data_IF_072147961288
#
_entry.id   IF_072147961288
#
_cell.length_a   1.000
_cell.length_b   1.000
_cell.length_c   1.000
_cell.angle_alpha   90.00
_cell.angle_beta   90.00
_cell.angle_gamma   90.00
#
_symmetry.space_group_name_H-M   'P 1'
#
loop_
_entity.id
_entity.type
_entity.pdbx_description
1 polymer ?
#
# COMPACT_ATOMS: atom_id res chain seq x y z
N UNK A 1 6.82 9.99 37.67
CA UNK A 1 7.84 10.63 36.12
C UNK A 1 9.20 11.06 37.38
N UNK A 2 10.04 9.91 37.59
CA UNK A 2 11.66 9.84 38.29
C UNK A 2 11.53 11.11 37.62
N UNK A 3 13.37 11.92 38.66
CA UNK A 3 14.38 12.75 38.01
C UNK A 3 15.24 12.07 36.61
N UNK A 4 15.08 10.42 36.94
CA UNK A 4 15.68 9.72 35.75
C UNK A 4 15.28 9.68 34.82
N UNK A 5 13.94 9.99 34.31
CA UNK A 5 13.16 9.34 33.49
C UNK A 5 12.52 11.17 32.88
N UNK A 6 12.86 12.05 33.35
CA UNK A 6 12.66 13.34 32.80
C UNK A 6 14.13 13.65 32.60
N UNK A 7 15.13 13.26 32.85
CA UNK A 7 16.89 13.75 32.03
C UNK A 7 16.48 12.22 31.03
N UNK A 8 16.22 11.13 31.09
CA UNK A 8 16.12 10.58 29.97
C UNK A 8 14.88 11.21 28.96
N UNK A 9 14.18 11.44 29.15
CA UNK A 9 13.21 12.21 27.59
C UNK A 9 13.79 13.52 27.13
N UNK A 10 14.28 14.23 28.43
CA UNK A 10 15.37 15.62 27.50
C UNK A 10 16.85 14.86 26.92
N UNK A 11 16.89 13.99 27.28
CA UNK A 11 18.46 13.58 26.61
C UNK A 11 17.86 12.77 25.43
N UNK A 12 16.79 12.32 25.19
CA UNK A 12 16.00 11.70 24.07
C UNK A 12 16.01 12.92 23.25
N UNK A 13 15.22 14.10 23.39
CA UNK A 13 15.34 14.86 22.43
C UNK A 13 16.03 15.87 21.73
N UNK A 14 17.23 15.64 22.53
CA UNK A 14 18.48 16.36 22.04
C UNK A 14 19.76 15.35 21.34
N UNK A 15 19.79 13.86 21.79
CA UNK A 15 20.72 12.86 21.39
C UNK A 15 20.10 11.97 20.69
N UNK A 16 18.73 11.95 20.25
CA UNK A 16 17.98 10.81 19.26
C UNK A 16 18.30 11.17 18.06
N UNK A 17 17.98 9.67 16.69
CA UNK A 17 18.13 10.02 15.45
C UNK A 17 17.94 11.49 14.69
N UNK A 18 18.20 11.76 14.24
CA UNK A 18 17.54 13.29 13.37
C UNK A 18 16.09 13.29 13.03
N UNK A 19 15.61 12.24 12.64
CA UNK A 19 14.66 12.04 11.71
C UNK A 19 13.61 11.57 13.05
N UNK A 20 13.61 11.16 14.40
CA UNK A 20 13.13 11.70 15.27
C UNK A 20 13.03 13.12 16.31
N UNK A 21 14.00 13.69 16.40
CA UNK A 21 14.43 15.21 16.77
C UNK A 21 13.57 16.07 15.83
N UNK A 22 13.78 16.05 14.38
CA UNK A 22 12.94 16.76 13.21
C UNK A 22 11.49 16.68 13.16
N UNK A 23 11.15 16.01 14.11
CA UNK A 23 9.74 15.45 14.08
C UNK A 23 8.91 16.86 14.48
N UNK A 24 7.69 17.35 13.95
CA UNK A 24 6.58 18.31 14.29
C UNK A 24 6.04 18.40 15.54
N UNK A 25 6.19 18.78 16.17
CA UNK A 25 5.06 19.60 17.15
C UNK A 25 3.52 20.39 17.20
N UNK A 26 4.27 21.19 15.69
CA UNK A 26 2.39 21.50 16.19
C UNK A 26 2.13 21.26 14.36
N UNK A 27 0.76 21.17 13.94
CA UNK A 27 -0.04 20.98 12.77
C UNK A 27 0.55 21.94 11.14
N UNK A 28 1.41 22.87 11.60
CA UNK A 28 1.47 23.71 10.75
C UNK A 28 3.14 23.44 9.89
N UNK A 29 3.81 22.84 11.07
CA UNK A 29 5.36 22.44 10.80
C UNK A 29 5.09 21.24 10.10
N UNK A 30 4.07 20.17 9.66
CA UNK A 30 4.17 19.11 9.10
C UNK A 30 4.22 19.35 7.73
N UNK A 31 4.85 18.58 7.15
CA UNK A 31 5.39 19.15 5.53
C UNK A 31 4.62 17.76 4.72
N UNK A 32 4.06 18.36 3.75
CA UNK A 32 3.61 17.01 3.12
C UNK A 32 1.98 16.77 3.71
N UNK A 33 1.15 15.67 3.13
CA UNK A 33 -0.01 15.33 3.48
C UNK A 33 -1.31 16.77 3.40
N UNK A 34 -1.04 17.28 2.81
CA UNK A 34 -1.83 18.70 2.45
C UNK A 34 -3.27 18.49 2.18
N UNK A 35 -3.66 17.19 1.92
CA UNK A 35 -5.34 16.67 1.17
C UNK A 35 -5.62 16.25 2.77
N UNK A 36 -4.92 15.90 3.72
CA UNK A 36 -5.50 15.43 5.18
C UNK A 36 -5.61 16.53 6.04
N UNK A 37 -4.17 17.70 6.02
CA UNK A 37 -4.34 18.29 7.18
C UNK A 37 -4.09 19.76 7.04
N UNK A 38 -4.72 19.87 5.49
CA UNK A 38 -5.23 21.21 5.20
C UNK A 38 -6.17 22.44 5.91
N UNK A 39 -5.80 23.72 5.89
CA UNK A 39 -7.02 23.91 7.06
C UNK A 39 -8.29 23.87 7.07
N UNK A 40 -8.48 23.51 5.80
CA UNK A 40 -10.00 23.43 5.61
C UNK A 40 -10.36 21.98 5.49
N UNK A 41 -9.50 20.79 5.62
CA UNK A 41 -9.96 19.56 5.96
C UNK A 41 -10.27 19.11 7.01
N UNK A 42 -10.88 18.32 6.81
CA UNK A 42 -11.87 17.45 7.97
C UNK A 42 -10.53 16.93 9.48
N UNK A 43 -10.00 16.61 9.03
CA UNK A 43 -9.05 15.94 10.26
C UNK A 43 -8.31 17.56 10.59
N UNK A 44 -7.96 18.26 10.38
CA UNK A 44 -7.60 19.72 11.01
C UNK A 44 -8.31 20.30 11.31
N UNK A 45 -9.56 20.37 11.30
CA UNK A 45 -11.06 20.66 11.81
C UNK A 45 -11.28 20.19 12.79
N UNK A 46 -11.46 19.28 13.02
CA UNK A 46 -11.68 17.59 14.13
C UNK A 46 -10.66 18.54 15.15
N UNK A 47 -9.20 18.36 15.14
CA UNK A 47 -8.16 18.48 15.90
C UNK A 47 -8.41 20.34 16.09
N UNK A 48 -9.10 21.37 15.47
CA UNK A 48 -9.18 22.34 16.37
C UNK A 48 -10.38 22.49 16.79
N UNK A 49 -11.29 21.95 16.96
CA UNK A 49 -12.54 21.46 17.63
C UNK A 49 -12.59 20.60 18.87
N UNK A 50 -11.26 20.12 19.04
CA UNK A 50 -11.18 18.97 20.17
C UNK A 50 -12.72 17.94 20.05
N UNK A 51 -13.03 17.59 18.89
CA UNK A 51 -13.97 16.49 18.52
C UNK A 51 -13.33 15.35 17.48
N UNK A 52 -12.41 14.97 18.21
CA UNK A 52 -11.68 13.56 17.67
C UNK A 52 -12.91 12.96 17.86
N UNK A 53 -12.49 11.84 16.75
CA UNK A 53 -12.81 10.20 16.42
C UNK A 53 -11.73 9.64 16.08
N UNK A 54 -11.96 8.28 16.64
CA UNK A 54 -10.90 7.26 16.41
C UNK A 54 -10.66 7.48 14.81
N UNK A 55 -9.13 6.94 14.28
CA UNK A 55 -8.12 7.35 13.33
C UNK A 55 -7.75 5.86 12.85
N UNK A 56 -7.67 5.74 11.64
CA UNK A 56 -6.44 4.72 10.90
C UNK A 56 -6.19 5.35 9.87
N UNK A 57 -4.80 5.91 10.27
CA UNK A 57 -3.78 6.06 9.33
C UNK A 57 -3.29 4.89 8.40
N UNK A 58 -3.23 4.80 6.88
CA UNK A 58 -2.56 4.04 6.04
C UNK A 58 -1.21 4.43 5.36
N UNK A 59 -0.74 3.83 4.66
CA UNK A 59 0.11 4.37 3.89
C UNK A 59 1.67 4.11 3.72
N UNK A 60 2.48 4.29 2.76
CA UNK A 60 3.90 4.04 3.06
C UNK A 60 4.85 4.03 3.94
N UNK A 61 6.03 3.06 4.52
CA UNK A 61 6.91 3.62 5.62
C UNK A 61 7.49 5.08 5.44
N UNK A 62 7.98 5.93 6.62
CA UNK A 62 8.17 7.45 6.23
C UNK A 62 7.47 8.61 5.86
N UNK A 63 6.10 8.47 5.96
CA UNK A 63 5.16 9.41 5.47
C UNK A 63 5.13 9.98 6.37
N UNK A 64 4.88 10.01 7.87
CA UNK A 64 4.42 10.49 9.14
C UNK A 64 3.62 10.21 10.05
N UNK A 65 3.05 8.74 9.80
CA UNK A 65 1.75 8.09 10.62
C UNK A 65 2.03 8.24 11.83
N UNK A 66 3.17 7.85 12.62
CA UNK A 66 3.55 8.21 14.02
C UNK A 66 3.88 9.45 14.36
N UNK A 67 4.16 10.36 13.75
CA UNK A 67 4.48 12.15 13.91
C UNK A 67 3.25 12.59 13.59
N UNK A 68 2.33 12.58 13.26
CA UNK A 68 0.78 13.17 13.09
C UNK A 68 0.46 12.72 14.02
N UNK A 69 -0.29 11.40 14.69
CA UNK A 69 -0.43 11.12 15.80
C UNK A 69 0.25 12.03 16.99
N UNK A 70 1.55 12.08 17.08
CA UNK A 70 2.09 12.50 18.22
C UNK A 70 1.43 14.08 18.47
N UNK A 71 1.50 14.81 17.15
CA UNK A 71 1.13 16.17 17.14
C UNK A 71 -1.05 16.15 17.01
N UNK A 72 -1.03 14.98 17.07
CA UNK A 72 -2.58 15.49 17.15
C UNK A 72 -3.08 15.62 18.59
N UNK A 73 -2.15 14.39 19.27
CA UNK A 73 -2.49 14.31 20.69
C UNK A 73 -1.26 15.45 21.50
N UNK A 74 -0.51 16.09 21.25
CA UNK A 74 -0.16 17.78 21.47
C UNK A 74 -1.00 18.43 21.20
N UNK A 75 -1.69 18.56 20.33
CA UNK A 75 -2.55 19.47 20.16
C UNK A 75 -3.55 19.81 20.54
N UNK A 76 -4.34 18.24 21.12
CA UNK A 76 -5.68 18.37 21.96
C UNK A 76 -5.54 18.26 23.50
N UNK A 77 -3.95 18.38 23.86
CA UNK A 77 -4.14 18.23 25.39
C UNK A 77 -4.46 16.79 25.90
N UNK A 78 -4.70 15.96 24.95
CA UNK A 78 -4.99 14.53 25.13
C UNK A 78 -3.72 13.20 25.83
N UNK A 79 -3.66 12.53 26.56
CA UNK A 79 -2.69 11.85 26.94
C UNK A 79 -2.13 10.49 26.23
N UNK A 80 -1.14 10.49 25.74
CA UNK A 80 -0.81 9.99 24.31
C UNK A 80 0.37 8.56 24.49
N UNK A 81 -0.40 7.71 24.93
CA UNK A 81 0.10 6.36 24.86
C UNK A 81 0.53 5.08 23.91
N UNK A 82 1.48 4.97 23.42
CA UNK A 82 1.74 4.31 22.40
C UNK A 82 1.73 2.46 22.95
N UNK A 83 1.69 1.85 21.81
CA UNK A 83 1.71 0.48 21.56
C UNK A 83 2.65 -0.21 20.32
N UNK A 84 3.11 -1.11 20.44
CA UNK A 84 3.20 -1.95 18.75
C UNK A 84 2.93 -2.78 19.24
N UNK A 85 1.91 -3.51 17.63
CA UNK A 85 1.41 -4.80 17.36
C UNK A 85 2.55 -5.98 17.35
N UNK A 86 3.67 -5.13 17.29
CA UNK A 86 4.48 -6.70 16.35
C UNK A 86 5.18 -7.19 18.51
N UNK A 87 5.22 -6.16 19.33
CA UNK A 87 5.82 -6.95 20.43
C UNK A 87 4.51 -6.83 21.48
N UNK A 88 3.31 -6.40 21.60
CA UNK A 88 2.94 -6.20 22.43
C UNK A 88 1.39 -7.08 22.73
N UNK A 89 1.49 -7.36 23.69
CA UNK A 89 0.51 -8.79 24.35
C UNK A 89 -1.02 -8.16 24.37
N UNK A 90 -2.15 -9.42 25.39
CA UNK A 90 -2.91 -8.85 26.13
C UNK A 90 -2.94 -7.68 27.46
N UNK A 91 -2.04 -8.48 28.11
CA UNK A 91 -1.29 -7.55 29.33
C UNK A 91 -0.94 -6.29 29.08
N UNK A 92 -0.07 -5.64 27.85
CA UNK A 92 -0.11 -4.38 27.57
C UNK A 92 -1.38 -3.21 27.07
N UNK A 93 -2.04 -4.51 26.68
CA UNK A 93 -3.30 -3.87 26.41
C UNK A 93 -4.50 -3.62 27.79
N UNK A 94 -4.57 -4.56 28.23
CA UNK A 94 -5.26 -4.27 29.91
C UNK A 94 -4.74 -3.07 30.61
N UNK A 95 -3.58 -2.69 30.74
CA UNK A 95 -2.58 -1.74 31.52
C UNK A 95 -3.00 -0.12 30.86
N UNK A 96 -2.89 -0.29 29.55
CA UNK A 96 -3.32 0.53 28.73
C UNK A 96 -4.82 1.49 29.07
N UNK A 97 -5.98 0.26 28.98
CA UNK A 97 -7.26 0.35 29.31
C UNK A 97 -7.62 0.96 30.50
N UNK A 98 -6.95 0.18 31.49
CA UNK A 98 -6.94 0.79 33.08
C UNK A 98 -6.39 2.38 33.14
N UNK A 99 -5.00 2.67 32.61
CA UNK A 99 -5.10 3.64 32.64
C UNK A 99 -5.40 5.20 32.32
N UNK A 100 -6.01 4.55 30.85
CA UNK A 100 -7.17 5.33 30.38
C UNK A 100 -8.19 5.41 31.07
N UNK A 101 -9.42 4.77 31.73
CA UNK A 101 -10.31 5.09 32.93
C UNK A 101 -9.74 5.83 33.84
N UNK A 102 -8.82 5.89 34.42
CA UNK A 102 -8.11 6.60 35.36
C UNK A 102 -7.43 7.98 34.98
N UNK A 103 -7.38 8.11 33.67
CA UNK A 103 -7.42 9.34 33.20
C UNK A 103 -8.46 10.16 33.36
N UNK A 104 -9.59 9.44 32.47
CA UNK A 104 -11.11 9.83 32.23
C UNK A 104 -11.82 10.47 33.79
N UNK A 105 -11.48 9.22 34.86
CA UNK A 105 -12.67 9.30 36.44
C UNK A 105 -11.60 10.55 37.19
N UNK A 106 -9.96 10.70 36.93
CA UNK A 106 -9.60 11.44 38.03
C UNK A 106 -9.29 12.70 37.54
N UNK A 107 -8.94 12.62 36.09
CA UNK A 107 -8.48 13.98 35.80
C UNK A 107 -9.34 14.80 34.61
N UNK A 108 -10.33 13.98 33.82
CA UNK A 108 -11.38 14.32 33.06
C UNK A 108 -10.39 14.49 31.38
N UNK A 109 -9.26 14.14 31.49
CA UNK A 109 -8.39 14.08 30.66
C UNK A 109 -8.74 12.56 28.99
N UNK A 110 -8.85 12.92 28.50
CA UNK A 110 -9.00 12.21 27.05
C UNK A 110 -7.46 11.55 26.98
N UNK A 111 -7.38 10.11 26.48
CA UNK A 111 -6.66 8.90 25.91
C UNK A 111 -6.47 8.42 24.52
N UNK A 112 -5.63 9.17 23.91
CA UNK A 112 -5.18 8.86 22.64
C UNK A 112 -4.25 7.79 23.04
N UNK A 113 -4.76 6.05 22.25
CA UNK A 113 -4.23 5.17 22.23
C UNK A 113 -3.67 5.06 20.70
N UNK A 114 -2.27 5.16 20.56
CA UNK A 114 -1.51 5.15 19.17
C UNK A 114 -1.32 3.49 18.71
N UNK A 115 -1.44 2.81 18.24
CA UNK A 115 -1.45 1.51 17.69
C UNK A 115 -0.43 1.40 16.15
N UNK A 116 0.72 1.13 16.54
CA UNK A 116 1.84 1.25 15.43
C UNK A 116 1.85 -0.41 15.19
N UNK A 117 1.64 -0.31 13.53
CA UNK A 117 1.00 -1.89 12.74
C UNK A 117 -0.02 -2.47 13.06
N UNK A 118 -0.74 -1.61 13.38
CA UNK A 118 -2.15 -2.08 13.86
C UNK A 118 -2.89 -3.78 13.12
N UNK A 119 -2.30 -3.95 11.75
CA UNK A 119 -2.45 -5.14 10.66
C UNK A 119 -2.10 -6.08 11.59
N UNK A 120 -1.04 -6.31 12.67
CA UNK A 120 -0.13 -7.06 13.42
C UNK A 120 -0.96 -7.67 14.48
N UNK A 121 -2.24 -7.19 15.15
CA UNK A 121 -3.03 -7.54 15.69
C UNK A 121 -3.77 -8.16 15.19
N UNK A 122 -4.15 -9.80 16.01
CA UNK A 122 -5.05 -10.97 15.29
C UNK A 122 -6.28 -10.21 15.90
N UNK A 123 -7.67 -11.08 15.69
CA UNK A 123 -9.05 -10.07 15.54
C UNK A 123 -9.23 -10.13 17.53
N UNK A 124 -9.27 -11.11 17.89
CA UNK A 124 -9.86 -11.09 19.25
C UNK A 124 -8.34 -9.89 20.08
N UNK A 125 -7.43 -9.66 19.47
CA UNK A 125 -6.66 -8.02 20.42
C UNK A 125 -7.36 -6.56 19.59
N UNK A 126 -7.94 -7.29 18.27
CA UNK A 126 -8.69 -5.66 17.99
C UNK A 126 -10.04 -5.60 18.63
N UNK A 127 -10.71 -7.08 18.69
CA UNK A 127 -12.60 -6.94 19.46
C UNK A 127 -12.01 -6.51 20.74
N UNK A 128 -10.95 -6.81 21.38
CA UNK A 128 -10.77 -6.47 22.84
C UNK A 128 -10.78 -4.79 22.95
N UNK A 129 -10.57 -3.93 22.16
CA UNK A 129 -10.32 -2.59 21.81
C UNK A 129 -11.99 -1.89 21.75
N UNK A 130 -12.82 -2.89 21.20
CA UNK A 130 -14.14 -1.84 20.57
C UNK A 130 -14.46 -1.59 21.70
N UNK A 131 -14.75 -2.12 23.26
CA UNK A 131 -15.88 -1.58 23.96
C UNK A 131 -15.55 -0.55 24.51
N UNK A 132 -14.41 0.09 24.25
CA UNK A 132 -13.11 1.30 24.84
C UNK A 132 -13.46 2.64 23.71
N UNK A 133 -13.34 1.91 22.88
CA UNK A 133 -13.41 3.02 21.51
C UNK A 133 -15.09 3.36 21.45
N UNK A 134 -15.58 2.60 21.76
CA UNK A 134 -17.18 2.83 21.55
C UNK A 134 -17.68 3.77 22.55
N UNK A 135 -17.12 3.30 23.92
CA UNK A 135 -17.43 4.38 25.24
C UNK A 135 -17.12 5.76 25.05
N UNK A 136 -16.11 5.45 24.35
CA UNK A 136 -14.83 6.99 24.47
C UNK A 136 -13.93 6.61 25.17
N UNK A 137 -13.66 5.97 26.40
CA UNK A 137 -12.75 6.02 27.06
C UNK A 137 -11.14 6.25 26.47
N UNK A 138 -11.37 5.43 25.20
CA UNK A 138 -10.05 5.85 24.14
C UNK A 138 -10.47 6.02 22.96
N UNK A 139 -9.49 6.93 22.55
CA UNK A 139 -8.92 7.72 21.24
C UNK A 139 -7.74 7.00 20.55
N UNK A 140 -9.04 5.75 19.67
CA UNK A 140 -7.79 5.07 18.89
C UNK A 140 -7.16 5.84 18.02
N UNK A 141 -5.68 5.55 17.45
CA UNK A 141 -5.38 6.08 16.47
C UNK A 141 -4.22 4.79 15.73
N UNK A 142 -4.99 4.06 14.53
CA UNK A 142 -3.74 2.87 14.55
C UNK A 142 -3.07 3.31 13.08
N UNK A 143 -1.93 2.77 13.22
CA UNK A 143 -0.91 2.81 12.05
C UNK A 143 -1.12 1.68 11.36
N UNK A 144 -1.15 1.53 9.84
CA UNK A 144 -0.66 -0.04 8.81
C UNK A 144 -0.11 0.60 7.68
N UNK A 145 0.78 0.51 6.95
CA UNK A 145 1.45 0.05 5.80
C UNK A 145 0.59 -0.75 4.74
N UNK A 146 -0.24 -1.51 5.50
CA UNK A 146 -1.11 -2.54 4.67
C UNK A 146 -2.49 -1.71 4.22
N UNK A 147 -3.49 -2.10 3.19
CA UNK A 147 -4.67 -1.57 3.23
C UNK A 147 -6.01 -2.23 4.31
N UNK A 148 -6.50 -1.10 5.28
CA UNK A 148 -6.86 -1.47 6.47
C UNK A 148 -8.43 -2.25 6.18
N UNK A 149 -8.87 -2.42 4.83
CA UNK A 149 -10.16 -2.90 4.67
C UNK A 149 -10.01 -4.57 4.41
N UNK A 150 -8.87 -4.69 4.37
CA UNK A 150 -8.67 -6.59 4.26
C UNK A 150 -8.14 -6.66 5.87
N UNK A 151 -7.13 -6.05 6.67
CA UNK A 151 -6.46 -5.91 8.09
C UNK A 151 -7.06 -5.77 9.16
N UNK A 152 -7.79 -4.65 9.02
CA UNK A 152 -8.23 -3.90 10.61
C UNK A 152 -9.98 -4.66 9.98
N UNK A 153 -10.02 -4.70 11.68
CA UNK A 153 -11.66 -5.60 12.05
C UNK A 153 -12.66 -4.70 11.56
N UNK A 154 -13.57 -4.89 10.86
CA UNK A 154 -14.98 -4.08 9.95
C UNK A 154 -15.67 -3.40 11.49
N UNK A 155 -15.60 -4.07 12.49
CA UNK A 155 -16.38 -3.49 13.83
C UNK A 155 -15.56 -1.83 14.28
N UNK A 156 -14.09 -1.63 14.00
CA UNK A 156 -13.13 -0.76 14.31
C UNK A 156 -13.05 0.12 13.10
N UNK A 157 -13.02 -0.31 12.16
CA UNK A 157 -13.15 0.79 10.54
C UNK A 157 -14.51 1.11 10.45
N UNK A 158 -15.68 0.44 11.47
CA UNK A 158 -16.95 1.61 11.08
C UNK A 158 -16.58 2.54 12.29
N UNK A 159 -16.41 2.42 12.76
CA UNK A 159 -15.98 3.71 14.16
C UNK A 159 -14.67 4.54 13.82
N UNK A 160 -14.27 4.03 12.39
CA UNK A 160 -12.83 5.35 12.46
C UNK A 160 -13.25 5.97 11.50
N UNK A 161 -12.56 6.79 11.38
CA UNK A 161 -12.39 7.96 9.67
C UNK A 161 -10.50 7.12 9.24
N UNK A 162 -10.42 6.87 7.73
CA UNK A 162 -9.36 6.33 7.45
C UNK A 162 -8.96 7.27 6.55
N UNK A 163 -7.43 7.81 6.99
CA UNK A 163 -6.91 8.71 6.14
C UNK A 163 -5.22 7.90 5.59
N UNK A 164 -5.50 8.65 3.95
CA UNK A 164 -4.36 7.87 3.02
C UNK A 164 -3.41 8.61 3.43
N UNK A 165 -2.43 8.66 3.83
CA UNK A 165 -0.75 9.00 3.91
C UNK A 165 -0.28 8.58 2.59
N UNK A 166 -0.12 9.70 1.76
CA UNK A 166 1.14 8.97 0.44
C UNK A 166 2.44 9.15 0.62
N UNK A 167 3.13 8.91 -0.24
CA UNK A 167 4.50 9.34 -0.24
C UNK A 167 4.81 10.86 -0.39
N UNK A 168 5.84 11.16 0.43
CA UNK A 168 6.08 12.62 0.39
C UNK A 168 6.87 13.24 -0.75
N UNK A 169 6.30 14.19 -1.30
CA UNK A 169 6.83 14.59 -2.88
C UNK A 169 8.75 14.84 -2.47
N UNK A 170 9.03 14.83 -4.12
CA UNK A 170 10.88 15.57 -4.06
C UNK A 170 10.80 16.60 -2.81
N UNK A 171 10.01 17.56 -3.56
CA UNK A 171 9.86 18.97 -2.96
C UNK A 171 9.77 19.25 -1.08
N UNK A 172 8.87 18.56 -0.93
CA UNK A 172 8.42 18.16 0.69
C UNK A 172 10.09 17.37 1.70
N UNK A 173 10.71 16.42 0.47
CA UNK A 173 11.62 15.78 1.06
C UNK A 173 12.76 17.45 1.07
N UNK A 174 13.02 17.81 -0.30
CA UNK A 174 13.86 18.85 0.20
C UNK A 174 13.98 20.15 1.26
N UNK A 175 12.29 20.64 1.43
CA UNK A 175 12.05 21.18 2.22
C UNK A 175 12.31 20.91 4.03
N UNK A 176 12.26 19.50 4.12
CA UNK A 176 12.66 18.85 5.52
C UNK A 176 14.51 18.80 5.42
N UNK A 177 15.11 18.26 4.28
CA UNK A 177 16.56 18.20 4.46
C UNK A 177 16.92 19.31 4.78
N UNK A 178 16.54 20.63 4.02
CA UNK A 178 16.93 22.16 4.10
C UNK A 178 16.72 22.48 5.70
N UNK A 179 15.48 22.32 6.15
CA UNK A 179 14.86 22.57 7.38
C UNK A 179 16.48 21.67 8.51
N UNK A 180 16.56 20.74 8.32
CA UNK A 180 17.48 20.11 9.22
C UNK A 180 18.73 20.41 9.32
N UNK A 181 19.24 20.74 7.92
CA UNK A 181 20.85 22.03 7.97
C UNK A 181 20.26 22.61 8.63
N UNK A 182 19.86 23.51 8.82
CA UNK A 182 19.68 25.00 8.82
C UNK A 182 18.75 25.04 10.68
N UNK A 183 18.20 24.23 11.23
CA UNK A 183 17.71 23.96 12.62
C UNK A 183 18.67 23.75 13.17
N UNK A 184 19.16 25.05 14.41
CA UNK A 184 19.93 24.97 15.18
C UNK A 184 19.47 24.46 16.83
N UNK A 185 18.28 23.93 16.75
CA UNK A 185 17.73 23.09 17.96
C UNK A 185 17.52 21.66 18.07
N UNK A 186 16.68 21.44 16.74
CA UNK A 186 16.48 20.10 16.74
C UNK A 186 17.26 19.85 15.53
N UNK A 187 17.96 20.29 14.59
CA UNK A 187 18.40 19.78 13.45
C UNK A 187 20.31 19.48 13.51
N UNK A 188 20.84 19.91 12.42
CA UNK A 188 22.40 20.14 12.31
C UNK A 188 22.89 21.74 12.30
N UNK A 189 22.20 22.47 12.08
CA UNK A 189 22.77 23.48 12.27
C UNK A 189 23.79 24.13 12.74
N UNK A 190 24.15 23.65 14.07
CA UNK A 190 25.05 24.11 14.84
C UNK A 190 26.98 23.40 14.12
N UNK A 191 26.39 22.49 12.81
CA UNK A 191 27.60 21.87 12.58
C UNK A 191 28.15 22.50 11.31
N UNK A 192 27.04 23.57 10.64
CA UNK A 192 28.13 24.17 10.08
C UNK A 192 28.08 23.37 8.17
N UNK A 193 26.79 22.82 8.22
CA UNK A 193 26.91 21.93 7.36
C UNK A 193 26.29 22.25 5.81
N UNK A 194 27.15 22.85 4.61
CA UNK A 194 26.22 23.02 3.30
C UNK A 194 25.72 21.81 2.54
N UNK A 195 25.14 21.68 1.84
CA UNK A 195 24.50 20.21 0.94
C UNK A 195 24.26 21.30 -0.61
N UNK A 196 25.17 20.51 -1.55
CA UNK A 196 24.90 20.87 -3.04
C UNK A 196 23.63 20.65 -3.77
N UNK A 197 23.41 21.64 -4.48
CA UNK A 197 22.00 21.33 -5.31
C UNK A 197 20.99 20.10 -5.99
N UNK A 198 22.78 19.20 -6.32
CA UNK A 198 22.42 18.12 -7.14
C UNK A 198 22.75 17.04 -6.29
N UNK A 199 23.53 17.32 -4.98
CA UNK A 199 23.12 16.27 -3.99
C UNK A 199 21.73 16.36 -3.07
N UNK A 200 21.41 17.46 -3.27
CA UNK A 200 19.95 17.83 -2.42
C UNK A 200 18.66 16.61 -3.24
N UNK A 201 18.88 17.32 -4.26
CA UNK A 201 17.95 16.52 -5.74
C UNK A 201 18.18 15.12 -5.53
N UNK A 202 19.20 14.72 -5.25
CA UNK A 202 19.66 13.14 -5.76
C UNK A 202 18.74 12.28 -3.78
N UNK A 203 19.50 12.89 -2.94
CA UNK A 203 18.91 12.75 -1.78
C UNK A 203 17.54 12.62 -1.82
N UNK A 204 16.43 13.56 -2.17
CA UNK A 204 15.24 13.98 -2.02
C UNK A 204 14.51 12.63 -2.96
N UNK A 205 15.20 12.34 -4.39
CA UNK A 205 14.92 11.55 -4.99
C UNK A 205 14.64 9.98 -4.79
N UNK A 206 15.98 9.64 -4.09
CA UNK A 206 15.76 8.25 -4.42
C UNK A 206 15.80 7.81 -3.05
N UNK A 207 15.10 8.44 -2.29
CA UNK A 207 14.37 8.14 -0.49
C UNK A 207 13.34 8.32 -0.79
N UNK A 208 12.71 8.05 -2.05
CA UNK A 208 11.40 7.76 -2.59
C UNK A 208 9.87 8.08 -1.82
N UNK A 209 10.21 9.22 -1.37
CA UNK A 209 8.78 9.83 -0.59
C UNK A 209 9.63 9.55 1.01
N UNK A 210 10.53 8.53 1.62
CA UNK A 210 10.69 8.41 3.01
C UNK A 210 11.46 9.34 4.01
N UNK A 211 10.79 9.82 4.56
CA UNK A 211 11.78 11.07 5.33
C UNK A 211 12.74 10.77 5.77
N UNK A 212 12.63 9.56 6.95
CA UNK A 212 12.93 9.10 7.70
C UNK A 212 14.57 8.53 7.25
N UNK A 213 14.45 7.63 6.20
CA UNK A 213 15.31 7.69 4.72
C UNK A 213 16.70 8.36 4.50
N UNK A 214 15.86 9.72 3.96
CA UNK A 214 16.44 10.95 3.82
C UNK A 214 17.35 11.82 4.99
N UNK A 215 16.35 11.80 6.26
CA UNK A 215 17.11 12.59 7.26
C UNK A 215 18.30 11.81 8.12
N UNK A 216 18.27 10.31 7.52
CA UNK A 216 19.33 9.62 8.10
C UNK A 216 20.43 9.74 7.78
N UNK A 217 20.25 9.40 5.88
CA UNK A 217 21.26 9.91 5.25
C UNK A 217 22.40 11.26 5.05
N UNK A 218 21.62 12.10 5.84
CA UNK A 218 21.83 13.57 5.39
C UNK A 218 22.94 13.56 7.21
N UNK A 219 21.96 13.39 8.14
CA UNK A 219 22.42 13.32 9.32
C UNK A 219 24.09 12.15 9.53
N UNK A 220 23.93 11.14 8.58
CA UNK A 220 25.12 10.46 8.58
C UNK A 220 26.35 11.27 8.06
N UNK A 221 25.60 12.02 6.64
CA UNK A 221 27.07 13.13 5.67
C UNK A 221 27.47 14.12 6.61
N UNK A 222 26.78 14.71 7.13
CA UNK A 222 27.45 15.49 8.57
C UNK A 222 28.49 15.50 9.67
N UNK A 223 27.61 13.76 10.15
CA UNK A 223 28.58 13.54 11.40
C UNK A 223 29.88 12.79 10.59
N UNK A 224 29.88 12.43 9.33
CA UNK A 224 31.23 12.04 9.08
C UNK A 224 32.32 12.55 7.66
N UNK A 225 31.29 13.36 7.47
CA UNK A 225 32.55 14.38 6.58
C UNK A 225 33.35 15.37 7.38
N UNK A 226 34.34 15.27 7.15
CA UNK A 226 35.51 16.29 7.29
C UNK A 226 35.22 17.90 6.84
N UNK A 227 35.31 19.33 7.84
CA UNK A 227 34.96 20.28 7.34
C UNK A 227 36.32 20.70 6.27
N UNK A 228 35.96 21.45 5.57
CA UNK A 228 37.03 22.07 4.43
C UNK A 228 37.83 22.80 4.78
N UNK A 229 38.53 23.50 4.45
CA UNK A 229 39.62 24.79 4.36
C UNK A 229 38.72 25.69 4.97
N UNK A 230 37.00 26.01 4.38
CA UNK A 230 36.51 27.13 4.86
C UNK A 230 35.73 26.61 6.17
N UNK A 231 35.95 26.05 6.96
CA UNK A 231 35.39 25.80 8.37
C UNK A 231 33.86 25.16 7.66
N UNK A 232 33.18 24.73 6.87
CA UNK A 232 32.11 24.19 6.28
C UNK A 232 32.15 22.63 5.68
N UNK A 233 31.37 22.12 6.40
CA UNK A 233 30.80 20.61 6.22
C UNK A 233 30.13 20.43 4.52
N UNK A 234 30.76 20.11 3.59
CA UNK A 234 30.02 19.94 2.12
C UNK A 234 30.04 18.86 1.80
N UNK A 235 28.24 18.85 2.06
CA UNK A 235 28.01 17.17 1.75
C UNK A 235 27.57 17.61 -0.25
N UNK A 236 28.49 17.06 -0.80
CA UNK A 236 28.43 16.54 -2.13
C UNK A 236 27.57 15.64 -2.58
N UNK A 237 27.38 15.13 -3.57
CA UNK A 237 26.53 14.18 -4.45
C UNK A 237 27.01 12.74 -4.08
N UNK A 238 28.81 12.21 -4.33
CA UNK A 238 29.65 11.41 -3.56
C UNK A 238 29.01 10.67 -1.98
N UNK A 239 29.18 11.91 -1.35
CA UNK A 239 28.89 12.04 0.24
C UNK A 239 27.53 11.53 0.11
N UNK A 240 26.74 11.94 -0.73
CA UNK A 240 25.09 11.92 -0.33
C UNK A 240 24.75 10.76 -0.75
N UNK A 241 25.49 9.65 -1.82
CA UNK A 241 25.49 8.60 -2.59
C UNK A 241 25.54 7.35 -1.76
N UNK A 242 27.12 7.53 -1.25
CA UNK A 242 27.72 6.80 -0.25
C UNK A 242 26.70 6.31 1.44
N UNK A 243 26.29 7.75 1.89
CA UNK A 243 25.02 7.55 3.00
C UNK A 243 23.90 6.95 3.02
N UNK A 244 23.22 7.19 1.66
CA UNK A 244 22.15 6.27 1.08
C UNK A 244 22.24 5.01 1.04
N UNK A 245 23.62 4.46 0.80
CA UNK A 245 24.38 3.42 0.42
C UNK A 245 23.10 3.01 -0.97
N UNK A 246 23.12 4.12 -1.95
CA UNK A 246 22.55 3.13 -2.66
C UNK A 246 23.24 4.59 -4.28
N UNK A 247 23.53 3.56 -5.57
CA UNK A 247 24.57 4.19 -6.34
C UNK A 247 23.76 5.30 -7.32
N UNK A 248 24.78 6.57 -7.43
CA UNK A 248 24.19 7.31 -7.92
C UNK A 248 24.36 6.73 -9.64
N UNK A 249 22.60 6.34 -9.94
CA UNK A 249 22.69 6.30 -11.31
C UNK A 249 22.30 7.19 -11.87
N UNK A 250 23.00 7.68 -13.23
CA UNK A 250 22.47 8.85 -13.95
C UNK A 250 21.48 9.21 -14.39
N UNK A 251 20.33 9.29 -13.58
CA UNK A 251 19.04 9.55 -13.82
C UNK A 251 18.73 10.70 -14.30
N UNK A 252 18.39 10.91 -15.28
CA UNK A 252 17.59 11.98 -16.09
C UNK A 252 16.52 12.70 -14.93
N UNK A 253 17.31 13.87 -14.60
CA UNK A 253 16.40 14.48 -13.05
C UNK A 253 14.83 15.19 -13.60
N UNK A 254 13.85 13.86 -14.30
CA UNK A 254 12.63 14.01 -14.21
C UNK A 254 11.76 12.88 -14.03
N UNK A 255 11.57 12.50 -12.95
CA UNK A 255 10.07 11.34 -12.56
C UNK A 255 9.36 10.76 -13.36
N UNK A 256 9.30 11.11 -14.58
CA UNK A 256 8.50 10.62 -16.01
C UNK A 256 9.45 9.33 -16.30
N UNK A 257 10.67 9.65 -16.42
CA UNK A 257 11.61 8.64 -16.79
C UNK A 257 11.44 7.04 -16.26
N UNK A 258 10.99 6.80 -14.74
CA UNK A 258 10.79 5.79 -13.92
C UNK A 258 9.33 4.98 -14.63
N UNK A 259 8.24 6.08 -14.84
CA UNK A 259 7.05 5.29 -15.11
C UNK A 259 6.90 5.21 -16.39
N UNK A 260 8.12 5.71 -17.01
CA UNK A 260 8.30 5.75 -18.96
C UNK A 260 8.84 4.48 -19.25
N UNK A 261 9.99 3.67 -18.08
CA UNK A 261 10.62 2.49 -18.31
C UNK A 261 9.42 1.11 -17.93
N UNK A 262 8.84 1.96 -16.96
CA UNK A 262 7.98 0.10 -16.29
C UNK A 262 6.71 0.43 -17.44
N UNK A 263 6.26 1.46 -18.03
CA UNK A 263 5.11 1.64 -19.26
C UNK A 263 5.84 1.06 -20.56
N UNK A 264 7.11 0.92 -20.88
CA UNK A 264 8.02 0.38 -21.98
C UNK A 264 7.91 -1.25 -21.90
N UNK A 265 8.64 -0.96 -20.24
CA UNK A 265 8.53 -2.58 -19.79
C UNK A 265 7.36 -3.51 -20.16
N UNK A 266 6.29 -3.30 -19.64
CA UNK A 266 5.23 -3.14 -19.82
C UNK A 266 4.74 -3.87 -21.37
N UNK A 267 4.77 -2.81 -21.96
CA UNK A 267 4.66 -2.72 -23.56
C UNK A 267 5.13 -3.17 -24.27
N UNK A 268 6.84 -3.31 -23.94
CA UNK A 268 7.09 -4.27 -24.88
C UNK A 268 7.17 -5.71 -24.53
N UNK A 269 6.62 -6.32 -23.56
CA UNK A 269 6.26 -7.79 -23.17
C UNK A 269 4.50 -7.78 -23.89
N UNK A 270 3.30 -6.93 -23.94
CA UNK A 270 2.68 -6.74 -24.52
C UNK A 270 2.59 -6.53 -26.31
N UNK A 271 3.58 -5.96 -26.60
CA UNK A 271 3.83 -5.58 -28.27
C UNK A 271 4.67 -7.21 -28.72
N UNK A 272 5.15 -8.08 -27.79
CA UNK A 272 6.04 -9.37 -28.54
C UNK A 272 7.28 -9.27 -28.74
N UNK A 273 8.14 -8.25 -27.72
CA UNK A 273 9.10 -7.88 -28.51
C UNK A 273 10.19 -8.17 -26.98
N UNK A 274 10.60 -9.33 -26.68
CA UNK A 274 11.55 -10.17 -25.79
C UNK A 274 12.80 -9.62 -25.61
N UNK A 275 13.53 -8.51 -26.51
CA UNK A 275 14.67 -7.70 -26.35
C UNK A 275 14.29 -6.97 -25.27
N UNK A 276 13.88 -6.17 -26.28
CA UNK A 276 13.14 -5.09 -25.18
C UNK A 276 12.31 -4.75 -24.09
N UNK A 277 12.11 -6.08 -23.64
CA UNK A 277 11.69 -6.20 -22.82
C UNK A 277 12.74 -6.82 -21.52
N UNK A 278 13.43 -7.61 -22.22
CA UNK A 278 14.76 -7.50 -21.45
C UNK A 278 15.62 -6.26 -20.92
N UNK A 279 15.66 -5.75 -21.95
CA UNK A 279 16.57 -4.72 -21.94
C UNK A 279 15.91 -3.67 -20.83
N UNK A 280 14.50 -3.36 -21.42
CA UNK A 280 14.11 -2.48 -19.83
C UNK A 280 13.86 -2.75 -18.35
N UNK A 281 14.00 -4.77 -18.42
CA UNK A 281 13.94 -5.49 -17.13
C UNK A 281 15.12 -5.13 -16.50
N UNK A 282 16.63 -5.38 -17.32
CA UNK A 282 17.95 -4.65 -16.96
C UNK A 282 18.14 -3.21 -16.34
N UNK A 283 17.38 -2.62 -16.97
CA UNK A 283 17.62 -1.05 -16.85
C UNK A 283 16.65 -0.65 -15.32
N UNK A 284 15.24 -1.47 -15.16
CA UNK A 284 14.81 -1.13 -14.13
C UNK A 284 15.51 -2.24 -12.42
N UNK A 285 16.57 -3.26 -13.11
CA UNK A 285 17.01 -4.16 -11.97
C UNK A 285 18.72 -3.26 -11.88
N UNK A 286 18.90 -2.40 -12.74
CA UNK A 286 20.43 -1.87 -12.54
C UNK A 286 19.92 -0.44 -11.53
N UNK A 287 18.71 0.02 -12.21
CA UNK A 287 17.83 1.06 -11.15
C UNK A 287 17.94 0.38 -9.80
N UNK A 288 18.19 -0.48 -9.33
CA UNK A 288 18.00 -0.86 -7.98
C UNK A 288 15.66 -1.05 -7.65
N UNK A 289 15.01 -1.40 -9.05
CA UNK A 289 13.72 -1.74 -8.44
C UNK A 289 13.24 -2.65 -7.69
N UNK A 290 12.17 -2.76 -6.92
CA UNK A 290 11.63 -3.87 -6.04
C UNK A 290 11.77 -4.60 -7.12
N UNK A 291 12.21 -6.02 -6.84
CA UNK A 291 11.87 -7.28 -7.78
C UNK A 291 10.56 -8.04 -7.22
N UNK A 292 9.83 -7.47 -6.41
CA UNK A 292 8.52 -7.98 -6.10
C UNK A 292 7.95 -7.20 -6.85
N UNK A 293 8.12 -5.93 -6.51
CA UNK A 293 7.15 -5.00 -7.86
C UNK A 293 7.46 -5.44 -9.29
N UNK A 294 8.21 -5.74 -10.22
CA UNK A 294 8.40 -6.09 -11.32
C UNK A 294 7.75 -7.33 -11.66
N UNK A 295 8.32 -8.38 -10.32
CA UNK A 295 7.35 -9.82 -10.55
C UNK A 295 5.83 -9.70 -10.57
N UNK A 296 5.26 -8.15 -10.03
CA UNK A 296 3.80 -7.91 -9.93
C UNK A 296 3.18 -7.68 -11.21
N UNK A 297 3.98 -6.76 -11.65
CA UNK A 297 4.01 -6.54 -12.96
C UNK A 297 3.68 -6.97 -14.15
N UNK A 298 4.54 -8.43 -13.98
CA UNK A 298 4.54 -9.52 -14.78
C UNK A 298 3.29 -10.18 -14.42
N UNK A 299 2.67 -10.55 -13.31
CA UNK A 299 1.81 -11.36 -13.23
C UNK A 299 0.21 -10.40 -13.48
N UNK A 300 0.18 -8.87 -13.37
CA UNK A 300 -0.49 -8.51 -14.05
C UNK A 300 -0.92 -8.85 -15.59
N UNK A 301 0.01 -8.59 -16.07
CA UNK A 301 0.53 -8.71 -17.42
C UNK A 301 0.09 -10.22 -18.07
N UNK A 302 0.57 -10.95 -17.15
CA UNK A 302 -0.05 -12.80 -17.41
C UNK A 302 -1.39 -12.71 -17.47
N UNK A 303 -2.23 -12.06 -16.76
CA UNK A 303 -3.52 -12.39 -16.63
C UNK A 303 -4.26 -11.36 -17.64
N UNK A 304 -4.12 -9.94 -17.59
CA UNK A 304 -4.78 -9.09 -18.53
C UNK A 304 -4.08 -9.29 -19.92
N UNK A 305 -3.20 -9.24 -19.94
CA UNK A 305 -2.93 -9.57 -21.65
C UNK A 305 -2.35 -10.42 -22.39
N UNK A 306 -1.94 -11.53 -22.06
CA UNK A 306 -2.50 -13.51 -22.27
C UNK A 306 -3.32 -14.25 -22.30
N UNK A 307 -4.03 -13.80 -20.91
CA UNK A 307 -4.86 -14.72 -20.58
C UNK A 307 -5.05 -15.96 -20.61
N UNK A 308 -5.83 -16.05 -21.60
CA UNK A 308 -6.41 -17.60 -21.35
C UNK A 308 -5.97 -18.03 -23.44
N UNK A 309 -5.27 -17.19 -23.57
CA UNK A 309 -4.63 -17.55 -24.64
C UNK A 309 -3.63 -18.22 -24.94
N UNK A 310 -2.77 -18.65 -23.30
CA UNK A 310 -1.60 -19.25 -22.76
C UNK A 310 -1.71 -19.44 -21.53
N UNK A 311 -2.70 -20.00 -20.75
CA UNK A 311 -2.98 -20.05 -19.29
C UNK A 311 -1.84 -20.32 -18.45
N UNK A 312 -0.93 -21.10 -18.92
CA UNK A 312 0.42 -21.35 -18.63
C UNK A 312 0.96 -20.02 -18.31
N UNK A 313 1.22 -19.30 -18.59
CA UNK A 313 1.38 -17.64 -18.00
C UNK A 313 1.20 -17.34 -17.52
N UNK A 314 -0.10 -17.38 -16.48
CA UNK A 314 -0.39 -17.19 -14.75
C UNK A 314 0.80 -17.61 -14.63
N UNK A 315 0.65 -19.17 -14.53
CA UNK A 315 1.51 -20.21 -13.70
C UNK A 315 2.94 -20.14 -13.61
N UNK A 316 3.79 -19.90 -14.56
CA UNK A 316 5.12 -18.80 -14.70
C UNK A 316 4.68 -18.03 -14.26
N UNK A 317 4.70 -16.72 -14.43
CA UNK A 317 4.48 -15.75 -13.48
C UNK A 317 4.20 -15.73 -11.91
N UNK A 318 3.47 -16.30 -11.27
CA UNK A 318 3.02 -17.20 -10.24
C UNK A 318 4.21 -17.24 -9.56
N UNK A 319 4.79 -18.69 -10.18
CA UNK A 319 6.36 -19.60 -9.33
C UNK A 319 7.45 -18.32 -10.01
N UNK A 320 7.72 -17.44 -10.38
CA UNK A 320 8.60 -16.72 -10.79
C UNK A 320 8.16 -15.44 -9.75
N UNK A 321 7.53 -15.03 -9.35
CA UNK A 321 7.27 -13.85 -7.99
C UNK A 321 7.21 -15.16 -6.95
N UNK A 322 6.66 -15.73 -5.90
CA UNK A 322 7.49 -16.65 -5.46
C UNK A 322 8.69 -16.96 -5.18
N UNK A 323 9.23 -17.13 -6.46
CA UNK A 323 11.06 -17.65 -6.38
C UNK A 323 12.12 -16.23 -6.10
N UNK A 324 11.48 -15.33 -6.42
CA UNK A 324 12.50 -14.37 -6.62
C UNK A 324 12.79 -13.40 -5.05
N UNK A 325 11.42 -13.72 -4.33
CA UNK A 325 11.75 -13.70 -2.94
C UNK A 325 12.13 -14.54 -2.00
N UNK A 326 12.46 -15.83 -2.35
CA UNK A 326 13.16 -16.76 -1.54
C UNK A 326 14.93 -16.62 -2.09
N UNK A 327 14.77 -16.76 -3.41
CA UNK A 327 16.39 -16.43 -3.89
C UNK A 327 17.08 -15.07 -4.13
N UNK A 328 16.56 -14.21 -4.08
CA UNK A 328 16.66 -12.66 -3.71
C UNK A 328 17.95 -12.61 -5.07
N UNK A 329 18.61 -11.19 -5.09
CA UNK A 329 19.57 -10.62 -5.94
C UNK A 329 21.12 -11.40 -5.04
N UNK A 330 21.79 -11.49 -6.33
CA UNK A 330 21.46 -11.11 -7.92
C UNK A 330 20.62 -12.50 -8.95
N UNK A 331 20.45 -13.54 -8.25
CA UNK A 331 20.46 -14.76 -8.80
C UNK A 331 18.78 -14.71 -9.42
N UNK A 332 18.09 -13.43 -8.73
CA UNK A 332 16.50 -13.18 -8.84
C UNK A 332 16.12 -12.27 -10.36
N UNK A 333 17.37 -11.77 -11.05
CA UNK A 333 17.15 -11.69 -12.28
C UNK A 333 17.52 -12.28 -13.18
N UNK A 334 17.55 -13.74 -13.26
CA UNK A 334 17.40 -14.75 -13.89
C UNK A 334 16.32 -15.58 -14.23
N UNK A 335 15.39 -15.70 -12.94
CA UNK A 335 13.79 -16.26 -12.69
C UNK A 335 13.45 -14.97 -13.96
N UNK A 336 13.50 -13.64 -13.05
CA UNK A 336 12.68 -12.25 -13.54
C UNK A 336 12.70 -13.04 -15.29
N UNK A 337 14.15 -12.89 -15.74
CA UNK A 337 14.53 -12.55 -17.18
C UNK A 337 14.06 -13.96 -17.76
N UNK A 338 13.09 -15.30 -17.49
CA UNK A 338 12.81 -16.38 -17.97
C UNK A 338 11.26 -15.99 -17.83
N UNK A 339 10.74 -15.03 -17.06
CA UNK A 339 9.40 -15.11 -16.94
C UNK A 339 9.13 -13.94 -18.36
N UNK A 340 10.24 -12.81 -17.66
CA UNK A 340 9.96 -12.18 -19.09
C UNK A 340 9.47 -12.50 -20.54
N UNK A 341 10.74 -12.86 -20.99
CA UNK A 341 10.82 -13.66 -22.34
C UNK A 341 9.54 -14.61 -22.48
N UNK A 342 9.28 -15.41 -21.57
CA UNK A 342 7.82 -16.06 -21.82
C UNK A 342 6.84 -15.05 -22.07
N UNK A 343 6.41 -14.72 -20.94
CA UNK A 343 5.79 -13.65 -21.51
C UNK A 343 5.63 -12.58 -22.46
N UNK A 344 6.58 -12.43 -23.25
CA UNK A 344 7.03 -11.53 -24.53
C UNK A 344 6.30 -12.21 -25.94
N UNK A 345 6.80 -14.05 -25.73
CA UNK A 345 6.46 -14.70 -26.55
C UNK A 345 5.27 -15.50 -26.66
N UNK A 346 4.68 -15.42 -25.56
CA UNK A 346 3.44 -15.98 -25.30
C UNK A 346 2.46 -15.30 -26.26
N UNK A 347 1.71 -16.20 -26.74
CA UNK A 347 0.39 -15.51 -27.57
C UNK A 347 -0.57 -14.72 -26.67
N UNK A 348 -1.09 -13.75 -27.35
CA UNK A 348 -1.84 -12.63 -26.70
C UNK A 348 -3.25 -12.77 -26.47
N UNK A 349 -4.06 -12.51 -25.52
CA UNK A 349 -5.51 -11.79 -25.45
C UNK A 349 -5.72 -11.59 -24.16
N UNK A 350 -6.61 -10.42 -23.99
CA UNK A 350 -7.37 -9.55 -22.93
C UNK A 350 -8.61 -10.11 -22.93
N UNK A 351 -9.32 -11.33 -24.02
CA UNK A 351 -10.61 -11.25 -23.57
C UNK A 351 -11.39 -11.51 -22.25
N UNK A 352 -10.69 -11.96 -21.35
CA UNK A 352 -10.57 -11.86 -19.91
C UNK A 352 -11.02 -10.62 -19.24
N UNK A 353 -10.10 -9.52 -19.32
CA UNK A 353 -10.14 -8.82 -18.80
C UNK A 353 -11.29 -7.60 -19.28
N UNK A 354 -11.43 -7.58 -20.68
CA UNK A 354 -12.61 -7.53 -21.65
C UNK A 354 -14.15 -7.54 -20.73
N UNK A 355 -13.88 -8.95 -20.60
CA UNK A 355 -14.87 -9.96 -19.82
C UNK A 355 -16.06 -8.83 -18.20
N UNK A 356 -14.29 -8.95 -17.80
CA UNK A 356 -14.75 -8.40 -16.21
C UNK A 356 -15.27 -7.02 -15.97
N UNK A 357 -14.33 -6.42 -16.93
CA UNK A 357 -14.73 -4.67 -17.60
C UNK A 357 -16.06 -4.24 -17.96
N UNK A 358 -16.33 -5.28 -18.34
CA UNK A 358 -17.58 -4.59 -19.41
C UNK A 358 -18.99 -5.33 -18.24
N UNK A 359 -18.79 -6.65 -17.52
CA UNK A 359 -19.19 -7.01 -16.26
C UNK A 359 -19.42 -5.74 -15.76
N UNK A 360 -18.34 -5.20 -14.58
CA UNK A 360 -18.57 -4.28 -13.71
C UNK A 360 -19.20 -2.92 -14.24
N UNK A 361 -19.42 -2.57 -15.62
CA UNK A 361 -19.21 -1.32 -16.10
C UNK A 361 -20.93 -1.82 -15.90
N UNK A 362 -21.41 -2.77 -16.14
CA UNK A 362 -22.81 -3.52 -16.47
C UNK A 362 -23.51 -3.55 -14.88
N UNK A 363 -23.00 -4.20 -14.21
CA UNK A 363 -23.41 -4.05 -12.72
C UNK A 363 -23.36 -2.73 -12.13
N UNK A 364 -22.41 -1.55 -12.21
CA UNK A 364 -22.42 -0.15 -11.96
C UNK A 364 -23.66 0.77 -12.68
N UNK A 365 -24.28 0.42 -13.89
CA UNK A 365 -24.88 1.12 -14.49
C UNK A 365 -26.37 0.48 -14.52
N UNK A 366 -26.69 -0.54 -13.86
CA UNK A 366 -28.16 -1.13 -13.94
C UNK A 366 -28.68 -1.10 -12.29
N UNK A 367 -29.55 -1.14 -12.27
CA UNK A 367 -30.40 -1.53 -10.79
C UNK A 367 -29.59 -3.30 -10.82
N UNK A 368 -28.94 -3.66 -9.50
CA UNK A 368 -28.82 -4.91 -9.66
C UNK A 368 -30.15 -5.67 -9.48
N UNK A 369 -30.24 -6.40 -10.51
CA UNK A 369 -31.46 -7.20 -10.65
C UNK A 369 -31.57 -8.63 -9.62
N UNK A 370 -32.15 -9.23 -9.54
CA UNK A 370 -32.27 -10.26 -8.45
C UNK A 370 -32.32 -11.89 -9.11
N UNK A 371 -31.38 -12.72 -8.70
CA UNK A 371 -31.07 -13.69 -9.34
C UNK A 371 -31.77 -14.34 -9.58
N UNK A 372 -31.81 -14.97 -10.83
CA UNK A 372 -33.27 -15.95 -11.04
C UNK A 372 -33.09 -17.42 -9.74
N UNK A 373 -34.87 -17.65 -9.64
CA UNK A 373 -35.22 -18.29 -8.43
C UNK A 373 -34.55 -19.62 -8.46
N UNK A 374 -34.74 -20.25 -9.39
CA UNK A 374 -33.53 -21.47 -9.54
C UNK A 374 -32.07 -21.57 -9.28
N UNK A 375 -31.38 -20.60 -9.58
CA UNK A 375 -30.35 -20.35 -9.25
C UNK A 375 -29.99 -19.76 -7.54
N UNK A 376 -30.92 -19.86 -6.96
CA UNK A 376 -31.06 -19.34 -5.36
C UNK A 376 -30.49 -20.05 -4.53
N UNK A 377 -29.77 -19.98 -3.55
CA UNK A 377 -29.47 -20.77 -2.55
C UNK A 377 -30.66 -21.60 -2.04
N UNK A 378 -30.40 -23.47 -1.93
CA UNK A 378 -31.63 -23.86 -1.50
C UNK A 378 -31.25 -25.04 -0.26
N UNK A 379 -30.37 -24.71 0.11
CA UNK A 379 -29.58 -25.41 1.54
C UNK A 379 -30.17 -25.35 2.46
N UNK A 380 -31.71 -24.61 2.72
CA UNK A 380 -31.70 -24.23 4.02
C UNK A 380 -33.31 -24.78 4.02
N UNK A 381 -34.31 -25.22 5.55
CA UNK A 381 -35.24 -25.82 5.40
C UNK A 381 -36.84 -25.21 5.33
N UNK A 382 -36.25 -24.07 4.45
CA UNK A 382 -37.81 -23.37 3.51
C UNK A 382 -37.62 -22.72 2.54
N UNK A 383 -36.57 -23.27 1.66
CA UNK A 383 -35.74 -22.68 0.60
C UNK A 383 -37.07 -22.98 -0.27
N UNK A 384 -37.67 -24.12 -0.73
CA UNK A 384 -38.75 -24.97 -1.54
C UNK A 384 -39.61 -23.63 -1.35
N UNK A 385 -40.44 -24.02 -0.35
CA UNK A 385 -41.71 -23.17 -0.02
C UNK A 385 -41.14 -21.05 -0.40
N UNK A 386 -39.88 -20.89 -0.60
CA UNK A 386 -39.82 -19.52 -1.53
C UNK A 386 -39.94 -19.40 -2.71
N UNK A 387 -39.57 -20.94 -3.04
CA UNK A 387 -39.54 -20.97 -4.58
C UNK A 387 -37.78 -21.19 -5.43
N UNK A 388 -36.57 -21.36 -4.07
CA UNK A 388 -35.40 -21.26 -3.97
C UNK A 388 -34.80 -22.26 -4.42
N UNK A 389 -34.25 -22.54 -6.00
CA UNK A 389 -33.40 -23.79 -6.22
C UNK A 389 -34.77 -25.00 -7.22
N UNK A 390 -35.62 -24.26 -7.37
CA UNK A 390 -36.97 -25.27 -8.16
C UNK A 390 -36.76 -25.32 -9.04
N UNK A 391 -36.65 -26.04 -10.08
CA UNK A 391 -36.37 -25.90 -11.74
C UNK A 391 -34.83 -25.86 -12.12
N UNK A 392 -33.75 -26.20 -10.92
CA UNK A 392 -32.70 -25.88 -11.37
C UNK A 392 -32.44 -27.35 -11.83
N UNK A 393 -31.68 -27.37 -13.58
CA UNK A 393 -31.49 -28.68 -14.09
C UNK A 393 -29.90 -28.41 -13.68
N UNK A 394 -29.50 -29.67 -13.03
CA UNK A 394 -28.26 -29.82 -13.17
C UNK A 394 -27.67 -30.60 -14.01
N UNK A 395 -25.75 -29.97 -14.47
CA UNK A 395 -25.71 -30.17 -15.79
C UNK A 395 -24.88 -31.46 -15.80
N UNK A 396 -24.39 -31.89 -14.94
CA UNK A 396 -23.43 -33.08 -14.57
C UNK A 396 -24.51 -34.19 -15.25
N UNK A 397 -26.15 -34.61 -15.14
CA UNK A 397 -27.42 -35.43 -15.50
C UNK A 397 -27.74 -35.00 -16.73
N UNK A 398 -26.78 -34.37 -17.31
CA UNK A 398 -27.31 -34.64 -19.01
C UNK A 398 -25.80 -34.20 -19.56
N UNK A 399 -25.70 -35.19 -21.42
CA UNK A 399 -24.61 -35.24 -21.82
C UNK A 399 -23.81 -33.96 -22.15
N UNK A 400 -22.46 -34.46 -22.05
CA UNK A 400 -21.35 -33.60 -22.19
C UNK A 400 -21.60 -32.33 -21.03
N UNK A 401 -22.00 -33.05 -19.97
CA UNK A 401 -22.51 -32.14 -18.83
C UNK A 401 -22.33 -30.77 -19.33
N UNK A 402 -23.24 -30.48 -20.19
CA UNK A 402 -24.50 -29.34 -20.47
C UNK A 402 -25.76 -29.45 -20.20
N UNK A 403 -26.40 -28.14 -20.11
CA UNK A 403 -28.16 -28.06 -20.20
C UNK A 403 -28.14 -26.69 -20.93
N UNK A 404 -28.60 -25.93 -21.10
CA UNK A 404 -29.18 -25.18 -21.62
C UNK A 404 -30.78 -24.78 -20.86
N UNK A 405 -30.03 -23.37 -19.79
CA UNK A 405 -30.86 -22.97 -18.99
C UNK A 405 -30.36 -21.37 -18.24
N UNK A 406 -31.51 -20.83 -17.99
CA UNK A 406 -31.37 -19.24 -18.06
C UNK A 406 -30.31 -19.05 -16.73
N UNK A 407 -28.94 -18.44 -16.73
CA UNK A 407 -27.89 -18.18 -15.84
C UNK A 407 -27.42 -16.01 -15.35
N UNK A 408 -27.90 -15.98 -16.13
CA UNK A 408 -28.05 -14.76 -15.95
C UNK A 408 -29.12 -13.52 -16.06
N UNK A 409 -29.91 -13.10 -14.70
CA UNK A 409 -30.83 -12.18 -14.20
C UNK A 409 -31.65 -11.69 -15.48
N UNK A 410 -32.86 -11.72 -15.56
CA UNK A 410 -33.97 -11.06 -16.33
C UNK A 410 -33.36 -9.76 -16.41
N UNK A 411 -33.72 -9.60 -17.83
CA UNK A 411 -32.88 -8.44 -18.63
C UNK A 411 -32.00 -8.50 -19.15
N UNK A 412 -31.23 -9.13 -18.61
CA UNK A 412 -29.25 -9.12 -18.84
C UNK A 412 -29.03 -10.79 -19.71
N UNK A 413 -30.58 -11.26 -19.71
CA UNK A 413 -29.99 -12.26 -20.35
C UNK A 413 -29.54 -12.73 -21.99
N UNK A 414 -29.45 -11.31 -22.71
CA UNK A 414 -28.73 -11.39 -23.95
C UNK A 414 -27.44 -10.93 -24.14
N UNK A 415 -26.70 -10.47 -22.84
CA UNK A 415 -25.46 -9.94 -22.59
C UNK A 415 -24.31 -11.31 -22.95
N UNK A 416 -23.39 -10.48 -24.00
CA UNK A 416 -22.34 -11.64 -23.60
C UNK A 416 -21.28 -10.94 -23.54
N UNK A 417 -20.61 -10.89 -22.23
CA UNK A 417 -19.33 -10.79 -21.49
C UNK A 417 -18.11 -10.93 -21.74
N UNK A 418 -17.99 -12.36 -21.79
CA UNK A 418 -16.39 -12.95 -22.55
C UNK A 418 -16.74 -13.59 -23.76
N UNK A 419 -16.13 -12.89 -24.74
CA UNK A 419 -15.79 -13.05 -26.28
C UNK A 419 -14.25 -13.84 -26.67
N UNK A 420 -14.36 -15.34 -26.50
CA UNK A 420 -13.00 -15.90 -26.74
C UNK A 420 -12.58 -15.63 -28.23
N UNK A 421 -11.36 -15.86 -28.31
CA UNK A 421 -10.70 -14.98 -29.42
C UNK A 421 -10.06 -16.53 -29.98
N UNK A 422 -9.85 -16.70 -31.36
CA UNK A 422 -9.02 -17.51 -32.63
C UNK A 422 -7.67 -17.64 -31.96
N UNK A 423 -6.72 -16.87 -30.96
CA UNK A 423 -5.26 -17.27 -30.49
C UNK A 423 -4.97 -18.34 -29.49
N UNK A 424 -4.15 -19.08 -29.95
CA UNK A 424 -3.51 -19.82 -28.72
C UNK A 424 -4.58 -20.98 -28.13
N UNK A 425 -4.35 -21.23 -27.27
CA UNK A 425 -5.59 -22.02 -26.33
C UNK A 425 -6.83 -21.58 -26.30
N UNK A 426 -7.63 -20.53 -26.59
CA UNK A 426 -8.72 -19.45 -26.35
C UNK A 426 -9.44 -20.23 -27.43
N UNK A 427 -8.70 -20.21 -28.71
CA UNK A 427 -9.08 -20.71 -30.00
C UNK A 427 -9.66 -22.12 -29.23
N UNK A 428 -9.23 -23.19 -28.95
CA UNK A 428 -9.61 -24.59 -28.36
C UNK A 428 -10.88 -24.06 -27.57
N UNK A 429 -10.93 -23.32 -26.46
CA UNK A 429 -11.99 -22.84 -25.99
C UNK A 429 -13.09 -22.54 -26.30
N UNK A 430 -12.99 -21.53 -27.59
CA UNK A 430 -14.15 -21.43 -28.40
C UNK A 430 -14.57 -22.67 -29.07
N UNK A 431 -13.97 -22.92 -29.57
CA UNK A 431 -14.46 -24.77 -30.11
C UNK A 431 -15.78 -24.85 -29.81
N UNK A 432 -14.85 -25.48 -28.64
CA UNK A 432 -15.16 -26.20 -27.51
C UNK A 432 -16.85 -25.52 -27.15
N UNK A 433 -16.68 -24.29 -26.55
CA UNK A 433 -18.20 -24.08 -26.70
C UNK A 433 -18.96 -23.98 -27.66
N UNK A 434 -18.61 -23.55 -28.87
CA UNK A 434 -19.59 -23.61 -29.90
C UNK A 434 -20.25 -25.32 -30.26
N UNK A 435 -19.80 -26.17 -29.58
CA UNK A 435 -19.92 -27.52 -29.77
C UNK A 435 -21.17 -27.77 -28.80
N UNK A 436 -20.52 -27.50 -27.68
CA UNK A 436 -21.78 -27.35 -26.63
C UNK A 436 -23.12 -26.60 -27.27
N UNK A 437 -22.96 -25.54 -27.53
CA UNK A 437 -24.01 -24.75 -28.12
C UNK A 437 -25.06 -25.46 -29.43
N UNK A 438 -24.20 -26.05 -30.13
CA UNK A 438 -24.84 -26.51 -31.23
C UNK A 438 -25.32 -27.89 -30.92
N UNK A 439 -24.71 -29.12 -29.90
CA UNK A 439 -26.00 -29.83 -29.55
C UNK A 439 -27.08 -30.00 -28.72
N UNK A 440 -27.14 -29.00 -28.03
CA UNK A 440 -28.03 -27.96 -27.94
C UNK A 440 -29.79 -27.60 -28.63
N UNK A 441 -29.12 -27.23 -30.09
CA UNK A 441 -30.25 -26.99 -31.05
C UNK A 441 -30.71 -27.77 -31.85
N UNK A 442 -30.26 -29.12 -31.77
CA UNK A 442 -30.63 -30.80 -32.50
C UNK A 442 -31.12 -31.39 -31.21
#
# INVERSE_FOLDING_TARGET
MDLFDYMREQNKETSGPLASRMRPTTLDEVVGQQHIVGKDKLLYRAIKADKLSSIIFYGPPGTGKTTLAKVIAHTTSAEFMQINATSAGKKDMEEVVEQAKNNQGMYQKKTILFIDEIHRFNKGQQDYLLPFVEDGTIILIGATTENPYFEVNGALLSRSVIFELKKLSTDDIKVLLKRALTDTEKGMGAYNAQIDDDALDFLADVSNGDAREALTAIELGVLTTDRSDDGIIHITIDVASECIQKRVISYDKKGDNHYDTISAFIKSMRGSDPDAAVYYLARMLYAGEDVKFIARRIMILASEDIGNADPMAMVVAASAAAEVERVGMPEAQIILSQAVTYMACAPKSNASYNAISAAMSCVKQTKTPAVPAHLQDAHYGAAEKLGHGVGYKYAHDYPNHYVKQQYLPDGLTDRVFYKPTDIGYEAKIKAHMDELHRDCDT
#
